data_IF_361695556861
#
_entry.id   IF_361695556861
#
_cell.length_a   1.000
_cell.length_b   1.000
_cell.length_c   1.000
_cell.angle_alpha   90.00
_cell.angle_beta   90.00
_cell.angle_gamma   90.00
#
_symmetry.space_group_name_H-M   'P 1'
#
loop_
_entity.id
_entity.type
_entity.pdbx_description
1 polymer ?
#
# COMPACT_ATOMS: atom_id res chain seq x y z
N UNK A 1 23.55 -4.01 6.95
CA UNK A 1 22.34 -2.88 7.26
C UNK A 1 21.35 -3.34 8.00
N UNK A 2 20.31 -4.49 7.94
CA UNK A 2 19.46 -4.64 8.80
C UNK A 2 19.74 -5.23 10.16
N UNK A 3 21.31 -5.81 10.56
CA UNK A 3 21.42 -6.26 12.14
C UNK A 3 21.52 -4.39 12.47
N UNK A 4 22.51 -3.63 11.83
CA UNK A 4 22.37 -2.42 12.81
C UNK A 4 21.12 -1.71 13.51
N UNK A 5 20.16 -1.37 11.96
CA UNK A 5 19.01 -0.99 12.27
C UNK A 5 18.33 -1.11 13.57
N UNK A 6 18.07 -2.90 13.57
CA UNK A 6 17.70 -3.79 14.66
C UNK A 6 18.33 -3.54 16.00
N UNK A 7 19.48 -3.42 15.86
CA UNK A 7 20.16 -3.04 17.33
C UNK A 7 19.69 -1.55 17.76
N UNK A 8 20.00 -0.41 16.88
CA UNK A 8 19.47 0.47 16.97
C UNK A 8 18.21 0.67 17.31
N UNK A 9 17.19 0.27 16.78
CA UNK A 9 15.98 0.00 17.51
C UNK A 9 15.45 -0.76 18.34
N UNK A 10 16.12 -1.87 18.77
CA UNK A 10 15.92 -2.53 20.16
C UNK A 10 16.58 -1.50 21.45
N UNK A 11 17.25 -0.81 21.44
CA UNK A 11 17.93 0.03 22.04
C UNK A 11 16.86 1.61 22.23
N UNK A 12 16.49 1.60 21.18
CA UNK A 12 15.30 2.75 21.12
C UNK A 12 14.15 2.16 21.97
N UNK A 13 13.81 0.66 22.00
CA UNK A 13 12.40 0.44 22.20
C UNK A 13 12.88 0.42 23.79
N UNK A 14 14.32 -0.42 23.95
CA UNK A 14 14.38 -0.49 25.48
C UNK A 14 14.35 1.06 25.85
N UNK A 15 14.87 2.43 25.49
CA UNK A 15 15.13 3.56 25.48
C UNK A 15 13.80 3.76 26.24
N UNK A 16 12.57 3.92 25.81
CA UNK A 16 11.48 4.10 25.30
C UNK A 16 10.68 3.25 26.39
N UNK A 17 11.13 2.29 26.97
CA UNK A 17 10.37 1.56 28.07
C UNK A 17 11.52 2.43 29.56
N UNK A 18 12.71 2.38 29.30
CA UNK A 18 12.99 2.69 30.72
C UNK A 18 13.21 4.49 31.00
N UNK A 19 12.97 5.43 30.09
CA UNK A 19 13.16 6.83 30.06
C UNK A 19 12.02 7.10 28.81
N UNK A 20 10.37 7.04 29.33
CA UNK A 20 9.02 7.70 28.63
C UNK A 20 9.44 9.04 27.85
N UNK A 21 9.85 9.29 26.89
CA UNK A 21 9.83 10.77 25.70
C UNK A 21 9.10 10.05 24.30
N UNK A 22 8.81 11.20 23.55
CA UNK A 22 8.20 11.35 22.32
C UNK A 22 9.15 11.36 21.72
N UNK A 23 10.63 12.21 21.62
CA UNK A 23 11.93 11.44 21.39
C UNK A 23 12.03 10.54 20.35
N UNK A 24 11.31 9.07 21.46
CA UNK A 24 11.85 8.04 20.69
C UNK A 24 10.71 7.60 19.14
N UNK A 25 9.70 8.66 19.81
CA UNK A 25 8.94 8.17 17.97
C UNK A 25 9.40 8.95 17.10
N UNK A 26 10.21 10.02 17.26
CA UNK A 26 10.45 10.66 16.31
C UNK A 26 12.34 9.81 16.00
N UNK A 27 12.91 8.78 16.83
CA UNK A 27 14.17 8.38 16.61
C UNK A 27 13.53 7.09 15.35
N UNK A 28 12.38 6.90 16.08
CA UNK A 28 12.34 5.63 15.30
C UNK A 28 11.60 6.11 13.66
N UNK A 29 10.53 7.28 13.63
CA UNK A 29 10.63 8.00 12.23
C UNK A 29 12.04 8.08 11.50
N UNK A 30 13.12 8.35 12.28
CA UNK A 30 14.34 8.59 11.55
C UNK A 30 15.06 7.10 11.41
N UNK A 31 15.20 6.47 11.99
CA UNK A 31 15.61 4.61 11.39
C UNK A 31 14.62 4.38 10.46
N UNK A 32 13.67 4.14 10.41
CA UNK A 32 12.46 4.22 9.43
C UNK A 32 13.25 4.81 8.01
N UNK A 33 13.53 5.80 7.90
CA UNK A 33 13.52 6.65 6.99
C UNK A 33 15.03 6.36 6.13
N UNK A 34 16.47 6.31 7.51
CA UNK A 34 17.21 5.43 7.12
C UNK A 34 17.32 3.89 6.39
N UNK A 35 16.51 3.15 6.95
CA UNK A 35 16.20 1.75 6.83
C UNK A 35 15.71 1.91 5.31
N UNK A 36 15.24 2.53 5.17
CA UNK A 36 14.68 3.12 3.61
C UNK A 36 15.33 3.80 2.63
N UNK A 37 16.20 4.42 3.37
CA UNK A 37 17.61 4.88 2.23
C UNK A 37 18.50 4.17 2.35
N UNK A 38 19.22 3.00 3.67
CA UNK A 38 19.67 1.75 3.40
C UNK A 38 19.25 0.89 2.08
N UNK A 39 18.26 0.41 2.05
CA UNK A 39 17.51 -0.69 0.98
C UNK A 39 17.65 0.37 -0.02
N UNK A 40 17.00 1.38 -0.40
CA UNK A 40 17.43 1.95 -1.87
C UNK A 40 19.21 1.95 -2.09
N UNK A 41 20.16 1.44 -1.70
CA UNK A 41 21.21 2.07 -1.37
C UNK A 41 21.94 0.39 -1.90
N UNK A 42 21.64 -0.37 -0.76
CA UNK A 42 22.06 -1.56 -0.87
C UNK A 42 20.93 -3.04 -1.46
N UNK A 43 19.73 -2.52 -1.70
CA UNK A 43 18.89 -3.60 -1.97
C UNK A 43 17.84 -3.01 -3.25
N UNK A 44 18.21 -2.01 -3.75
CA UNK A 44 16.87 -1.23 -4.73
C UNK A 44 16.52 -2.00 -5.15
N UNK A 45 16.27 -3.29 -5.78
CA UNK A 45 15.35 -3.89 -6.31
C UNK A 45 14.37 -4.27 -5.21
N UNK A 46 14.74 -4.19 -4.57
CA UNK A 46 13.68 -4.62 -3.05
C UNK A 46 12.50 -2.99 -2.92
N UNK A 47 13.49 -2.21 -2.55
CA UNK A 47 13.06 -0.93 -2.16
C UNK A 47 12.06 -0.47 -3.48
N UNK A 48 12.31 -0.54 -4.86
CA UNK A 48 11.49 -0.72 -5.79
C UNK A 48 10.05 -1.41 -5.81
N UNK A 49 10.33 -2.54 -5.41
CA UNK A 49 9.04 -3.40 -5.35
C UNK A 49 8.77 -3.11 -3.88
N UNK A 50 8.85 -2.47 -3.11
CA UNK A 50 8.16 -2.03 -2.18
C UNK A 50 7.85 -0.51 -1.36
N UNK A 51 8.19 0.21 -2.53
CA UNK A 51 8.13 1.48 -2.37
C UNK A 51 6.74 2.02 -1.89
N UNK A 52 5.56 1.23 -2.65
CA UNK A 52 4.14 1.55 -1.91
C UNK A 52 4.10 1.47 -0.97
N UNK A 53 4.47 -0.17 -0.11
CA UNK A 53 4.21 -0.01 1.12
C UNK A 53 5.20 0.60 2.22
N UNK A 54 6.05 1.16 1.61
CA UNK A 54 7.02 1.78 2.49
C UNK A 54 7.12 3.04 2.43
N UNK A 55 6.15 3.60 1.69
CA UNK A 55 5.31 4.84 1.42
C UNK A 55 4.16 5.31 2.21
N UNK A 56 3.67 4.17 2.56
CA UNK A 56 2.53 4.05 3.48
C UNK A 56 2.81 3.82 4.71
N UNK A 57 3.71 2.76 4.92
CA UNK A 57 4.21 2.76 6.51
C UNK A 57 4.89 4.02 7.02
N UNK A 58 5.81 5.04 5.97
CA UNK A 58 5.94 6.05 6.54
C UNK A 58 5.42 7.26 7.60
N UNK A 59 3.83 7.26 6.69
CA UNK A 59 2.93 7.79 7.14
C UNK A 59 1.92 7.70 8.85
N UNK A 60 2.43 6.09 9.18
CA UNK A 60 2.27 5.76 10.39
C UNK A 60 3.43 6.17 11.07
N UNK A 61 4.65 6.39 11.06
CA UNK A 61 5.62 6.85 11.56
C UNK A 61 5.31 8.08 12.08
N UNK A 62 5.22 8.80 10.80
CA UNK A 62 4.62 10.10 11.25
C UNK A 62 3.76 10.42 12.25
N UNK A 63 2.63 9.79 12.14
CA UNK A 63 1.61 9.63 12.84
C UNK A 63 2.37 9.13 14.29
N UNK A 64 2.79 8.53 14.35
CA UNK A 64 3.35 7.98 16.15
C UNK A 64 3.95 8.95 16.22
N UNK A 65 5.01 9.91 15.73
CA UNK A 65 5.72 10.94 16.18
C UNK A 65 4.81 12.04 17.10
N UNK A 66 3.47 12.27 16.11
CA UNK A 66 2.15 12.76 16.48
C UNK A 66 1.72 12.83 17.54
N UNK A 67 1.36 11.36 17.46
CA UNK A 67 0.55 10.72 19.25
C UNK A 67 1.59 10.51 19.72
N UNK A 68 2.97 10.04 19.96
CA UNK A 68 3.57 10.33 21.18
C UNK A 68 3.99 11.68 21.79
N UNK A 69 3.69 12.55 21.26
CA UNK A 69 4.25 14.35 21.40
C UNK A 69 2.59 14.68 21.83
N UNK A 70 2.13 13.81 21.85
CA UNK A 70 0.26 14.19 22.80
C UNK A 70 -0.82 14.60 21.91
N UNK A 71 -0.97 14.11 20.28
CA UNK A 71 -2.10 14.37 19.23
C UNK A 71 -3.22 14.30 20.22
N UNK A 72 -4.36 14.55 19.91
CA UNK A 72 -5.71 13.93 20.15
C UNK A 72 -5.75 12.81 19.43
N UNK A 73 -6.22 11.79 19.33
CA UNK A 73 -6.99 10.58 18.33
C UNK A 73 -8.12 10.76 18.20
N UNK A 74 -9.11 11.41 17.62
CA UNK A 74 -10.53 11.85 17.49
C UNK A 74 -11.52 10.45 17.30
N UNK A 75 -10.79 9.44 16.55
CA UNK A 75 -11.53 8.19 16.83
C UNK A 75 -11.54 7.79 17.50
N UNK A 76 -10.78 7.62 17.93
CA UNK A 76 -10.53 6.58 19.23
C UNK A 76 -10.58 7.61 20.89
N UNK A 77 -10.60 8.55 20.93
CA UNK A 77 -11.05 9.46 21.99
C UNK A 77 -9.90 9.81 22.98
N UNK A 78 -8.49 9.13 22.74
CA UNK A 78 -7.32 9.37 23.45
C UNK A 78 -6.55 9.73 23.33
N UNK A 79 -6.35 10.80 24.01
CA UNK A 79 -4.87 11.77 23.79
C UNK A 79 -3.50 10.59 23.80
N UNK A 80 -2.68 10.73 22.94
CA UNK A 80 -1.15 9.95 23.08
C UNK A 80 -0.83 10.60 24.00
N UNK A 81 0.30 9.69 24.30
CA UNK A 81 1.48 9.57 25.20
C UNK A 81 2.57 9.01 24.97
N UNK A 82 3.85 9.27 25.68
CA UNK A 82 5.04 8.73 24.95
C UNK A 82 4.95 6.98 25.72
N UNK A 83 5.00 5.73 24.94
CA UNK A 83 5.17 4.58 24.98
C UNK A 83 6.03 3.75 24.86
N UNK A 84 6.68 4.69 23.61
CA UNK A 84 7.58 3.26 22.68
C UNK A 84 6.91 2.66 21.98
N UNK A 85 5.52 2.99 21.18
CA UNK A 85 4.93 2.09 20.60
C UNK A 85 5.56 1.90 19.30
N UNK A 86 6.04 3.04 18.59
CA UNK A 86 6.45 3.13 17.24
C UNK A 86 7.74 2.80 17.28
N UNK A 87 8.67 2.80 18.65
CA UNK A 87 9.91 2.29 18.37
C UNK A 87 9.80 0.24 18.33
N UNK A 88 8.78 0.21 18.75
CA UNK A 88 8.18 -1.76 19.01
C UNK A 88 7.53 -2.05 17.57
N UNK A 89 7.11 -0.81 16.82
CA UNK A 89 6.07 -1.18 15.59
C UNK A 89 7.71 -1.41 14.14
N UNK A 90 8.55 -0.59 14.89
CA UNK A 90 10.04 -0.68 13.46
C UNK A 90 10.54 -1.76 13.97
N UNK A 91 10.63 -2.49 15.08
CA UNK A 91 10.95 -3.89 15.38
C UNK A 91 10.80 -4.64 14.50
N UNK A 92 8.95 -4.81 14.43
CA UNK A 92 8.17 -5.57 13.45
C UNK A 92 8.39 -5.36 11.74
N UNK A 93 8.54 -4.50 11.61
CA UNK A 93 8.85 -3.88 10.29
C UNK A 93 10.19 -4.38 10.11
N UNK A 94 11.19 -4.17 10.59
CA UNK A 94 12.58 -4.67 10.44
C UNK A 94 13.06 -5.92 10.08
N UNK A 95 11.94 -6.89 10.88
CA UNK A 95 11.81 -8.13 10.58
C UNK A 95 11.17 -8.61 9.32
N UNK A 96 10.00 -7.97 8.73
CA UNK A 96 9.19 -7.90 7.72
C UNK A 96 10.03 -7.57 6.68
N UNK A 97 10.86 -6.40 6.91
CA UNK A 97 11.30 -6.10 5.25
C UNK A 97 12.57 -6.79 5.05
N UNK A 98 13.32 -7.18 6.19
CA UNK A 98 14.49 -8.33 6.56
C UNK A 98 14.24 -9.69 5.79
N UNK A 99 12.84 -10.26 6.06
CA UNK A 99 13.01 -11.36 5.23
C UNK A 99 12.27 -10.94 4.04
N UNK A 100 11.51 -10.29 3.68
CA UNK A 100 11.28 -9.66 2.22
C UNK A 100 12.22 -9.31 1.23
N UNK A 101 13.24 -8.98 1.92
CA UNK A 101 14.50 -8.41 1.34
C UNK A 101 15.50 -9.74 0.34
N UNK A 102 15.59 -10.62 2.25
CA UNK A 102 15.70 -12.13 1.16
C UNK A 102 15.60 -12.52 0.14
N UNK A 103 13.87 -12.93 0.45
CA UNK A 103 13.62 -13.48 -1.24
C UNK A 103 13.31 -12.60 -2.36
N UNK A 104 13.97 -11.40 -2.25
CA UNK A 104 13.91 -10.59 -3.59
C UNK A 104 15.12 -10.25 -3.96
N UNK A 105 16.29 -10.20 -3.09
CA UNK A 105 17.53 -9.70 -3.71
C UNK A 105 18.41 -11.29 -3.95
N UNK A 106 17.56 -12.60 -3.33
CA UNK A 106 18.17 -13.98 -3.94
C UNK A 106 18.16 -14.13 -5.10
N UNK A 107 17.17 -13.37 -5.81
CA UNK A 107 16.80 -13.74 -6.88
C UNK A 107 16.66 -12.73 -7.89
N UNK A 108 17.34 -11.27 -7.65
CA UNK A 108 17.73 -10.17 -8.18
C UNK A 108 18.49 -10.47 -9.54
N UNK A 109 19.55 -11.34 -9.03
CA UNK A 109 20.82 -11.40 -10.34
C UNK A 109 19.74 -11.46 -11.71
N UNK A 110 18.74 -13.16 -11.95
CA UNK A 110 18.05 -13.47 -12.41
C UNK A 110 16.91 -12.26 -13.27
N UNK A 111 16.52 -12.17 -12.63
CA UNK A 111 15.11 -10.78 -12.70
C UNK A 111 16.41 -9.46 -13.13
N UNK A 112 17.09 -9.19 -12.79
CA UNK A 112 18.30 -7.83 -13.51
C UNK A 112 18.72 -8.10 -14.53
N UNK A 113 18.89 -9.39 -15.15
CA UNK A 113 19.43 -9.69 -16.66
C UNK A 113 17.89 -9.60 -17.79
N UNK A 114 16.73 -10.32 -17.14
CA UNK A 114 15.54 -10.34 -17.45
C UNK A 114 14.68 -8.69 -17.67
N UNK A 115 15.34 -7.77 -16.99
CA UNK A 115 14.42 -6.31 -17.05
C UNK A 115 15.83 -5.73 -17.90
N UNK A 116 17.49 -5.73 -18.19
CA UNK A 116 17.89 -5.43 -19.39
C UNK A 116 17.67 -5.58 -20.51
N UNK A 117 17.24 -6.75 -21.22
CA UNK A 117 15.99 -7.01 -22.17
C UNK A 117 14.57 -6.43 -22.67
N UNK A 118 14.37 -5.89 -21.41
CA UNK A 118 12.66 -6.00 -20.83
C UNK A 118 12.18 -4.93 -22.00
N UNK A 119 13.14 -3.82 -22.24
CA UNK A 119 12.46 -3.13 -23.24
C UNK A 119 11.97 -3.24 -24.84
N UNK A 120 13.41 -3.64 -25.14
CA UNK A 120 13.16 -4.46 -26.64
C UNK A 120 12.06 -5.66 -26.53
N UNK A 121 11.95 -6.26 -25.69
CA UNK A 121 10.30 -7.62 -25.24
C UNK A 121 9.32 -6.63 -25.24
N UNK A 122 9.26 -5.26 -24.62
CA UNK A 122 8.42 -4.81 -24.68
C UNK A 122 7.86 -3.75 -25.87
N UNK A 123 8.40 -3.13 -26.61
CA UNK A 123 8.47 -2.73 -27.91
C UNK A 123 7.51 -3.23 -29.05
N UNK A 124 7.37 -4.37 -29.22
CA UNK A 124 6.62 -5.22 -30.07
C UNK A 124 5.18 -5.00 -29.73
N UNK A 125 4.89 -4.96 -28.24
CA UNK A 125 3.46 -5.07 -27.60
C UNK A 125 3.01 -3.77 -27.32
N UNK A 126 4.17 -2.50 -27.19
CA UNK A 126 3.74 -1.38 -26.69
C UNK A 126 2.36 -0.65 -27.57
N UNK A 127 2.32 -0.83 -28.55
CA UNK A 127 1.27 -0.61 -29.08
C UNK A 127 -0.38 -0.78 -28.77
N UNK A 128 0.19 -2.32 -28.88
CA UNK A 128 -1.35 -3.19 -28.20
C UNK A 128 -1.69 -2.34 -26.68
N UNK A 129 -0.55 -2.67 -25.99
CA UNK A 129 -0.70 -1.89 -24.56
C UNK A 129 -1.22 -0.77 -24.29
N UNK A 130 -0.29 0.33 -24.92
CA UNK A 130 -0.90 1.66 -25.70
C UNK A 130 -2.62 1.59 -25.59
N UNK A 131 -3.09 1.02 -26.97
CA UNK A 131 -4.43 1.40 -27.35
C UNK A 131 -5.25 0.20 -26.38
N UNK A 132 -4.82 -0.57 -24.97
CA UNK A 132 -5.67 -0.77 -24.42
C UNK A 132 -6.08 0.02 -23.42
N UNK A 133 -5.14 0.66 -22.38
CA UNK A 133 -4.81 1.30 -22.03
C UNK A 133 -5.82 2.42 -22.04
N UNK A 134 -5.28 3.21 -23.67
CA UNK A 134 -6.21 4.05 -23.78
C UNK A 134 -7.89 4.17 -24.13
N UNK A 135 -8.14 2.71 -24.43
CA UNK A 135 -9.26 2.43 -24.49
C UNK A 135 -9.93 2.61 -22.82
N UNK A 136 -9.28 1.80 -21.90
CA UNK A 136 -10.05 1.68 -20.83
C UNK A 136 -9.80 3.35 -19.90
N UNK A 137 -8.76 4.01 -20.05
CA UNK A 137 -8.84 5.77 -19.34
C UNK A 137 -10.00 5.94 -20.34
N UNK A 138 -10.44 6.25 -21.73
CA UNK A 138 -11.25 6.77 -22.33
C UNK A 138 -12.93 6.48 -21.89
N UNK A 139 -12.78 5.00 -21.84
CA UNK A 139 -14.57 4.49 -20.98
C UNK A 139 -14.43 4.86 -19.82
N UNK A 140 -13.67 4.70 -19.08
CA UNK A 140 -13.44 5.04 -17.60
C UNK A 140 -13.74 6.48 -17.32
N UNK A 141 -13.19 7.30 -17.76
CA UNK A 141 -13.13 8.78 -18.09
C UNK A 141 -14.33 9.53 -18.13
N UNK A 142 -14.93 8.87 -19.68
CA UNK A 142 -16.31 9.12 -19.81
C UNK A 142 -17.55 8.86 -18.85
N UNK A 143 -17.08 7.33 -18.14
CA UNK A 143 -18.03 7.58 -17.09
C UNK A 143 -18.11 8.15 -16.55
N UNK A 144 -16.89 8.50 -15.63
CA UNK A 144 -16.26 9.10 -14.29
C UNK A 144 -17.59 10.83 -14.66
N UNK A 145 -16.84 11.27 -15.13
CA UNK A 145 -17.22 12.57 -16.01
C UNK A 145 -19.15 12.66 -16.21
N UNK A 146 -20.00 11.22 -17.11
CA UNK A 146 -20.88 11.84 -16.57
C UNK A 146 -21.33 11.32 -14.99
N UNK A 147 -20.89 10.94 -14.04
CA UNK A 147 -21.12 10.75 -13.04
C UNK A 147 -21.13 12.35 -12.22
N UNK A 148 -19.61 12.74 -12.32
CA UNK A 148 -19.41 14.41 -12.08
C UNK A 148 -20.49 15.05 -12.46
N UNK A 149 -20.96 14.91 -13.83
CA UNK A 149 -21.48 15.84 -14.28
C UNK A 149 -22.93 15.75 -13.53
N UNK A 150 -23.40 14.43 -13.87
CA UNK A 150 -25.04 14.42 -12.90
C UNK A 150 -25.30 14.68 -11.34
N UNK A 151 -24.24 13.84 -10.73
CA UNK A 151 -23.84 14.38 -9.03
C UNK A 151 -23.05 15.64 -8.34
N UNK A 152 -22.13 15.92 -9.31
CA UNK A 152 -21.08 17.00 -8.82
C UNK A 152 -19.71 16.11 -9.12
N UNK A 153 -18.82 17.39 -8.65
CA UNK A 153 -17.30 16.39 -8.58
C UNK A 153 -17.23 16.77 -7.11
N UNK A 154 -16.56 15.46 -6.46
CA UNK A 154 -16.21 15.91 -4.86
C UNK A 154 -15.17 16.68 -4.79
N UNK A 155 -14.08 16.63 -5.88
CA UNK A 155 -13.16 17.74 -5.82
C UNK A 155 -13.64 19.46 -5.11
N UNK A 156 -14.79 19.73 -6.31
CA UNK A 156 -15.42 20.60 -5.83
C UNK A 156 -16.77 20.89 -5.00
N UNK A 157 -17.08 20.09 -4.65
CA UNK A 157 -17.98 19.69 -3.65
C UNK A 157 -17.69 19.39 -2.07
N UNK A 158 -16.40 19.37 -2.21
CA UNK A 158 -15.59 19.12 -0.54
C UNK A 158 -16.44 17.65 -0.22
N UNK A 159 -16.95 16.80 -1.20
CA UNK A 159 -17.44 15.82 -0.48
C UNK A 159 -16.30 14.60 -0.75
N UNK A 160 -16.54 14.18 0.43
CA UNK A 160 -15.60 12.86 0.69
C UNK A 160 -15.64 11.50 -0.22
N UNK A 161 -14.62 11.09 -0.45
CA UNK A 161 -15.01 9.59 -1.49
C UNK A 161 -16.09 8.38 -1.04
N UNK A 162 -15.98 8.40 0.22
CA UNK A 162 -16.75 7.46 0.87
C UNK A 162 -18.17 7.52 0.49
N UNK A 163 -18.75 9.30 1.06
CA UNK A 163 -20.07 9.61 0.60
C UNK A 163 -20.62 10.14 -0.41
N UNK A 164 -19.53 10.25 -1.40
CA UNK A 164 -19.89 10.15 -2.53
C UNK A 164 -20.37 8.78 -3.39
N UNK A 165 -19.10 7.49 -3.12
CA UNK A 165 -19.82 6.71 -3.63
C UNK A 165 -21.51 6.03 -2.70
N UNK A 166 -21.36 6.36 -1.63
CA UNK A 166 -22.33 6.27 -1.24
C UNK A 166 -24.06 6.71 -1.41
N UNK A 167 -23.95 7.48 -2.29
CA UNK A 167 -24.50 8.88 -2.78
C UNK A 167 -24.91 8.44 -4.17
N UNK A 168 -23.95 7.78 -5.09
CA UNK A 168 -24.36 7.36 -6.27
C UNK A 168 -24.78 5.83 -6.37
N UNK A 169 -23.78 4.90 -5.46
CA UNK A 169 -23.85 3.51 -5.57
C UNK A 169 -23.54 2.85 -6.68
N UNK A 170 -22.50 3.17 -7.39
CA UNK A 170 -22.13 2.48 -8.28
C UNK A 170 -21.30 1.72 -8.43
N UNK A 171 -21.39 0.44 -8.79
CA UNK A 171 -20.29 -0.71 -9.32
C UNK A 171 -19.74 -0.43 -10.22
N UNK A 172 -19.16 0.09 -10.70
CA UNK A 172 -18.73 0.19 -12.25
C UNK A 172 -17.52 1.41 -11.06
N UNK A 173 -17.73 2.28 -10.83
CA UNK A 173 -17.18 3.15 -9.93
C UNK A 173 -16.34 2.73 -9.05
N UNK A 174 -17.28 1.85 -8.07
CA UNK A 174 -16.27 1.20 -7.08
C UNK A 174 -15.41 0.17 -7.37
N UNK A 175 -15.90 -0.81 -8.49
CA UNK A 175 -14.64 -1.09 -9.18
C UNK A 175 -13.54 -0.65 -10.07
N UNK A 176 -13.94 0.15 -10.49
CA UNK A 176 -12.63 1.33 -11.51
C UNK A 176 -11.17 2.06 -10.10
N UNK A 177 -12.59 2.48 -9.08
CA UNK A 177 -11.81 2.91 -8.16
C UNK A 177 -10.46 2.03 -7.61
N UNK A 178 -11.08 1.01 -6.50
CA UNK A 178 -10.61 -0.24 -6.30
C UNK A 178 -9.56 -0.74 -6.90
N UNK A 179 -9.89 -0.88 -8.47
CA UNK A 179 -8.48 -1.83 -9.29
C UNK A 179 -7.71 -0.81 -10.39
N UNK A 180 -7.67 0.08 -10.58
CA UNK A 180 -7.23 1.14 -11.60
C UNK A 180 -5.66 1.07 -11.29
N UNK A 181 -5.19 0.65 -9.82
CA UNK A 181 -4.14 0.22 -8.93
C UNK A 181 -3.16 -0.62 -10.50
N UNK A 182 -3.96 -2.34 -10.78
CA UNK A 182 -3.77 -2.92 -11.70
C UNK A 182 -2.56 -2.40 -13.23
N UNK A 183 -3.42 -1.49 -13.46
CA UNK A 183 -3.29 -0.87 -15.06
C UNK A 183 -2.07 0.10 -14.79
N UNK A 184 -1.70 0.43 -13.54
CA UNK A 184 -0.74 1.43 -13.24
C UNK A 184 0.94 0.82 -13.53
N UNK A 185 1.04 -0.81 -13.31
CA UNK A 185 2.29 -1.28 -13.71
C UNK A 185 2.40 -1.21 -15.54
N UNK A 186 1.65 -1.42 -16.34
CA UNK A 186 1.22 -1.18 -17.48
C UNK A 186 1.50 0.16 -17.88
N UNK A 187 1.16 1.14 -17.48
CA UNK A 187 1.62 2.78 -18.03
C UNK A 187 3.11 2.48 -17.60
N UNK A 188 4.08 1.98 -16.27
CA UNK A 188 5.44 2.30 -16.09
C UNK A 188 6.23 1.52 -17.22
N UNK A 189 5.65 0.25 -18.11
CA UNK A 189 6.22 -0.34 -19.03
C UNK A 189 6.09 0.43 -20.49
N UNK A 190 5.45 1.07 -20.52
CA UNK A 190 4.61 2.32 -21.55
C UNK A 190 6.02 3.20 -21.49
N UNK A 191 6.06 3.51 -20.12
CA UNK A 191 7.40 5.08 -20.08
C UNK A 191 8.69 4.61 -20.17
N UNK A 192 9.09 3.01 -19.85
CA UNK A 192 10.36 2.80 -19.66
C UNK A 192 10.67 2.50 -21.46
N UNK A 193 9.22 2.23 -22.23
CA UNK A 193 9.91 1.95 -23.80
C UNK A 193 10.03 3.37 -24.49
N UNK A 194 11.20 2.81 -25.06
CA UNK A 194 11.66 4.54 -25.92
C UNK A 194 10.59 4.73 -26.68
N UNK A 195 10.14 4.67 -27.44
CA UNK A 195 8.66 4.81 -28.30
C UNK A 195 7.49 5.47 -28.07
N UNK A 196 7.40 5.31 -26.54
CA UNK A 196 6.14 5.09 -26.02
C UNK A 196 6.05 5.93 -24.55
N UNK A 197 7.62 7.07 -24.05
CA UNK A 197 7.73 7.31 -23.06
C UNK A 197 6.81 8.25 -23.17
N UNK A 198 6.74 9.38 -23.60
CA UNK A 198 5.99 10.36 -23.61
C UNK A 198 4.33 9.83 -23.72
N UNK A 199 3.44 8.90 -24.42
CA UNK A 199 3.01 8.49 -24.17
C UNK A 199 2.31 7.90 -22.46
N UNK A 200 3.17 7.23 -22.34
CA UNK A 200 3.20 6.72 -20.64
C UNK A 200 2.74 7.27 -19.75
N UNK A 201 3.68 8.74 -19.82
CA UNK A 201 3.51 10.04 -18.92
C UNK A 201 2.24 10.72 -18.92
N UNK A 202 1.71 10.92 -20.25
CA UNK A 202 0.33 11.82 -20.26
C UNK A 202 -0.47 10.39 -19.89
N UNK A 203 -0.64 9.26 -19.84
CA UNK A 203 -1.61 8.24 -18.82
C UNK A 203 -1.32 8.45 -17.65
N UNK A 204 -0.37 8.61 -17.59
CA UNK A 204 -0.09 8.86 -15.99
C UNK A 204 -0.61 10.27 -15.17
N UNK A 205 -0.14 11.52 -15.76
CA UNK A 205 -1.04 12.67 -15.48
C UNK A 205 -2.38 12.61 -15.70
N UNK A 206 -2.92 11.69 -16.48
CA UNK A 206 -4.42 11.49 -16.79
C UNK A 206 -5.03 11.07 -16.09
N UNK A 207 -4.42 9.76 -15.28
CA UNK A 207 -4.64 8.84 -14.26
C UNK A 207 -4.59 9.87 -12.94
N UNK A 208 -4.07 10.79 -12.64
CA UNK A 208 -3.49 11.52 -11.53
C UNK A 208 -4.94 12.20 -11.64
N UNK A 209 -4.68 13.16 -12.63
CA UNK A 209 -5.64 14.41 -12.80
C UNK A 209 -7.26 14.06 -12.75
N UNK A 210 -7.88 12.33 -13.26
CA UNK A 210 -9.01 11.44 -12.65
C UNK A 210 -9.59 11.16 -11.72
N UNK A 211 -8.10 10.97 -10.89
CA UNK A 211 -8.33 10.46 -9.47
C UNK A 211 -8.28 11.75 -8.50
N UNK A 212 -7.54 12.60 -8.99
CA UNK A 212 -8.19 13.94 -7.96
C UNK A 212 -9.56 14.56 -8.23
N UNK A 213 -10.15 14.47 -9.47
CA UNK A 213 -11.30 15.19 -9.77
C UNK A 213 -12.03 14.49 -9.15
N UNK A 214 -12.36 12.77 -8.70
CA UNK A 214 -13.09 12.47 -7.44
C UNK A 214 -12.35 12.09 -6.62
N UNK A 215 -11.94 12.81 -5.46
CA UNK A 215 -11.55 13.32 -4.09
C UNK A 215 -10.77 12.02 -4.13
N UNK A 216 -9.79 11.10 -4.57
CA UNK A 216 -8.82 10.35 -4.11
C UNK A 216 -8.12 11.10 -2.99
N UNK A 217 -7.89 10.42 -1.88
CA UNK A 217 -7.24 10.31 -1.02
C UNK A 217 -5.33 10.23 -1.41
N UNK A 218 -4.20 11.13 -0.88
CA UNK A 218 -3.20 11.67 -1.04
C UNK A 218 -2.41 10.13 -1.12
N UNK A 219 -2.52 9.23 -0.29
CA UNK A 219 -2.31 7.92 -0.33
C UNK A 219 -2.26 6.66 -1.61
N UNK A 220 -3.98 7.29 -2.41
CA UNK A 220 -3.68 6.74 -3.49
C UNK A 220 -2.85 6.80 -4.76
N UNK A 221 -2.30 8.25 -4.31
CA UNK A 221 -1.55 9.33 -5.40
C UNK A 221 -0.53 8.76 -5.43
N UNK A 222 0.16 8.68 -3.80
CA UNK A 222 1.40 7.94 -3.77
C UNK A 222 1.68 6.27 -4.43
N UNK A 223 0.40 5.76 -4.23
CA UNK A 223 0.49 4.44 -4.45
C UNK A 223 0.13 4.20 -6.15
N UNK A 224 -0.02 4.94 -6.67
CA UNK A 224 0.09 4.93 -8.24
C UNK A 224 1.16 5.61 -8.44
N UNK A 225 2.05 7.01 -7.99
CA UNK A 225 2.73 7.24 -8.63
C UNK A 225 4.33 5.95 -8.10
N UNK A 226 3.85 5.25 -6.88
CA UNK A 226 4.75 4.17 -6.61
C UNK A 226 4.69 2.73 -7.51
N UNK A 227 3.58 2.55 -7.82
CA UNK A 227 3.12 1.17 -8.79
C UNK A 227 4.01 1.53 -9.79
N UNK A 228 3.86 3.14 -10.47
CA UNK A 228 4.13 3.48 -11.68
C UNK A 228 6.32 3.17 -12.08
N UNK A 229 6.62 3.74 -10.81
CA UNK A 229 7.91 3.94 -10.87
C UNK A 229 8.80 2.23 -10.64
N UNK A 230 7.64 1.05 -10.73
CA UNK A 230 8.34 -0.46 -10.95
C UNK A 230 8.98 -0.61 -11.58
N UNK A 231 8.43 -0.58 -12.60
CA UNK A 231 8.92 -1.58 -14.16
C UNK A 231 10.43 -0.43 -14.69
N UNK A 232 9.97 0.99 -14.48
CA UNK A 232 11.17 1.76 -14.82
C UNK A 232 11.81 2.24 -13.91
N UNK A 233 12.12 1.89 -12.84
CA UNK A 233 12.73 1.70 -11.75
C UNK A 233 13.67 0.81 -11.93
N UNK A 234 13.09 -0.31 -12.45
CA UNK A 234 13.79 -1.88 -12.28
C UNK A 234 14.65 -1.66 -13.94
N UNK A 235 14.52 -1.42 -14.80
CA UNK A 235 15.26 -0.99 -16.06
C UNK A 235 16.09 -0.35 -15.14
N UNK A 236 15.86 0.54 -15.18
CA UNK A 236 16.83 1.81 -14.46
C UNK A 236 17.56 1.04 -13.70
N UNK A 237 17.68 0.46 -12.69
CA UNK A 237 18.94 -0.15 -11.61
C UNK A 237 19.38 -1.74 -12.70
N UNK A 238 18.49 -2.34 -13.27
CA UNK A 238 18.96 -3.60 -14.34
C UNK A 238 20.41 -2.91 -15.22
N UNK A 239 20.03 -1.72 -15.78
CA UNK A 239 21.17 -1.06 -16.79
C UNK A 239 22.48 0.08 -15.88
N UNK A 240 22.58 -0.53 -14.21
CA UNK A 240 23.63 -0.12 -13.27
C UNK A 240 23.58 1.24 -13.52
N UNK A 241 22.80 1.92 -13.52
CA UNK A 241 22.26 3.86 -13.30
C UNK A 241 21.81 3.45 -11.59
N UNK A 242 22.54 4.79 -11.51
CA UNK A 242 21.53 4.74 -9.95
C UNK A 242 20.74 5.50 -10.11
N UNK A 243 20.14 5.42 -8.72
CA UNK A 243 18.80 5.97 -8.82
C UNK A 243 19.09 7.47 -8.04
N UNK A 244 18.41 8.93 -8.86
CA UNK A 244 18.96 9.70 -8.51
C UNK A 244 18.35 10.76 -7.15
N UNK A 245 18.48 10.20 -6.00
CA UNK A 245 18.15 10.23 -5.11
C UNK A 245 17.68 11.86 -4.51
N UNK A 246 18.89 12.45 -4.79
CA UNK A 246 19.06 14.03 -4.84
C UNK A 246 17.75 14.40 -6.01
N UNK A 247 17.55 14.19 -6.35
CA UNK A 247 16.45 14.91 -7.86
C UNK A 247 14.87 14.53 -6.74
N UNK A 248 15.06 12.88 -6.30
CA UNK A 248 14.07 12.55 -5.55
C UNK A 248 13.73 13.30 -4.24
N UNK A 249 14.63 13.50 -3.40
CA UNK A 249 14.56 14.31 -1.96
C UNK A 249 14.00 15.44 -2.21
N UNK A 250 14.44 15.96 -3.50
CA UNK A 250 14.34 17.77 -3.82
C UNK A 250 13.33 18.00 -4.56
N UNK A 251 12.15 16.68 -5.09
CA UNK A 251 10.91 16.66 -5.07
C UNK A 251 10.03 16.29 -3.90
N UNK A 252 10.35 15.59 -3.24
CA UNK A 252 9.85 15.12 -1.92
C UNK A 252 9.83 16.58 -1.12
N UNK A 253 10.98 16.98 -0.79
CA UNK A 253 10.81 18.28 -0.25
C UNK A 253 10.29 19.63 -0.61
N UNK A 254 10.54 19.61 -1.44
CA UNK A 254 9.38 21.06 -2.65
C UNK A 254 7.89 20.68 -2.42
N UNK A 255 7.12 19.06 -2.72
CA UNK A 255 5.94 19.13 -2.21
C UNK A 255 5.70 18.94 -1.04
N UNK A 256 6.22 18.70 0.28
CA UNK A 256 6.30 19.02 1.66
C UNK A 256 6.13 20.53 2.04
N UNK A 257 7.15 20.82 1.15
CA UNK A 257 7.59 22.75 1.50
C UNK A 257 6.20 23.62 0.90
N UNK A 258 5.22 22.77 -0.14
CA UNK A 258 4.38 23.75 -0.75
C UNK A 258 2.81 22.98 -0.17
N UNK A 259 2.85 21.82 0.49
CA UNK A 259 1.29 21.51 0.94
C UNK A 259 0.96 21.27 1.91
N UNK A 260 2.45 21.24 3.56
CA UNK A 260 2.21 21.23 4.39
C UNK A 260 1.47 23.15 4.68
N UNK A 261 1.77 24.45 4.57
CA UNK A 261 1.93 25.52 4.35
C UNK A 261 0.31 25.68 3.85
N UNK A 262 -0.07 24.92 2.60
CA UNK A 262 -1.30 24.68 2.28
C UNK A 262 -3.02 24.14 2.99
N UNK A 263 -2.19 23.34 3.31
CA UNK A 263 -3.77 22.49 4.25
C UNK A 263 -3.31 22.86 5.75
N UNK A 264 -2.25 23.49 5.86
CA UNK A 264 -2.58 24.70 7.57
C UNK A 264 -3.38 25.83 7.33
N UNK A 265 -3.11 26.44 5.86
CA UNK A 265 -3.73 27.62 5.54
C UNK A 265 -5.49 26.93 5.33
N UNK A 266 -5.63 26.09 4.98
CA UNK A 266 -6.83 25.51 4.62
C UNK A 266 -7.61 25.15 5.99
N UNK A 267 -6.75 25.07 6.97
CA UNK A 267 -7.35 24.82 8.21
C UNK A 267 -7.65 25.74 8.99
N UNK A 268 -7.52 27.14 8.76
CA UNK A 268 -7.57 28.19 8.95
C UNK A 268 -6.05 29.06 9.68
N UNK A 269 -4.92 28.32 8.93
CA UNK A 269 -4.08 29.30 9.99
C UNK A 269 -3.67 30.39 9.50
N UNK A 270 -4.07 31.12 8.79
CA UNK A 270 -4.32 32.74 8.75
C UNK A 270 -4.80 33.58 9.77
N UNK A 271 -6.09 32.72 11.05
CA UNK A 271 -6.93 33.58 11.72
C UNK A 271 -6.22 32.57 13.46
N UNK A 272 -5.99 31.16 13.43
CA UNK A 272 -5.69 30.87 14.30
C UNK A 272 -5.26 29.90 13.64
N UNK A 273 -3.71 30.02 14.27
CA UNK A 273 -2.37 29.32 13.89
C UNK A 273 -3.00 27.83 14.68
N UNK A 274 -2.77 28.07 15.95
CA UNK A 274 -2.78 26.69 17.14
C UNK A 274 -3.71 25.87 16.76
N UNK A 275 -5.03 26.58 16.46
CA UNK A 275 -6.29 25.61 15.89
C UNK A 275 -6.30 24.97 14.86
N UNK A 276 -5.06 25.50 13.33
CA UNK A 276 -4.97 24.83 12.68
C UNK A 276 -3.78 23.55 12.70
N UNK A 277 -2.98 23.96 13.62
CA UNK A 277 -1.78 23.01 13.57
C UNK A 277 -1.87 21.79 14.63
N UNK A 278 -3.30 21.87 15.28
CA UNK A 278 -3.99 21.30 16.00
C UNK A 278 -4.72 20.14 15.24
N UNK A 279 -5.33 20.81 14.72
CA UNK A 279 -6.16 19.86 13.42
C UNK A 279 -5.35 19.03 12.93
N UNK A 280 -4.14 19.98 11.70
CA UNK A 280 -3.25 19.25 11.51
C UNK A 280 -2.57 17.62 11.83
N UNK A 281 -2.19 18.02 13.04
CA UNK A 281 -1.94 17.09 14.43
C UNK A 281 -2.99 16.00 14.57
N UNK A 282 -3.79 16.32 14.82
CA UNK A 282 -4.94 15.40 14.92
C UNK A 282 -5.22 14.36 13.47
N UNK A 283 -5.67 14.68 12.51
CA UNK A 283 -4.99 14.37 11.08
C UNK A 283 -4.14 13.53 10.91
N UNK A 284 -3.26 13.76 11.18
CA UNK A 284 -1.72 12.91 11.21
C UNK A 284 -1.36 11.77 12.06
N UNK A 285 -2.41 12.13 12.92
CA UNK A 285 -2.78 10.79 14.13
C UNK A 285 -3.72 9.78 13.85
N UNK A 286 -4.11 10.19 12.69
CA UNK A 286 -5.12 8.74 12.60
C UNK A 286 -4.68 7.63 11.93
N UNK A 287 -3.44 7.71 11.01
CA UNK A 287 -2.67 6.03 10.65
C UNK A 287 -2.25 5.15 11.66
N UNK A 288 -1.60 5.90 12.52
CA UNK A 288 -0.92 5.33 13.74
C UNK A 288 -1.71 4.54 14.95
N UNK A 289 -2.74 5.33 15.06
CA UNK A 289 -3.61 5.35 16.26
C UNK A 289 -4.37 3.80 16.89
N UNK A 290 -4.53 3.26 16.12
CA UNK A 290 -5.11 1.39 15.88
C UNK A 290 -3.87 0.85 16.31
N UNK A 291 -2.34 0.79 15.84
CA UNK A 291 -1.26 0.22 17.11
C UNK A 291 -1.17 0.82 18.39
N UNK A 292 -1.49 2.22 18.10
CA UNK A 292 -1.03 3.20 19.49
C UNK A 292 -1.69 2.04 21.03
N UNK A 293 -2.79 2.34 20.52
CA UNK A 293 -3.92 2.14 21.84
C UNK A 293 -3.83 0.81 21.70
N UNK A 294 -3.27 -0.09 20.90
CA UNK A 294 -3.78 -1.67 21.03
C UNK A 294 -2.02 -2.17 21.81
N UNK A 295 -1.39 -1.72 20.96
CA UNK A 295 0.51 -1.74 21.86
C UNK A 295 0.38 -0.97 22.98
N UNK A 296 -0.05 -0.15 23.23
CA UNK A 296 -0.82 0.65 25.02
C UNK A 296 -1.32 -0.42 25.69
N UNK A 297 -2.51 -0.73 25.33
CA UNK A 297 -3.12 -1.26 26.29
C UNK A 297 -3.49 -3.11 26.32
N UNK A 298 -2.64 -3.88 25.30
CA UNK A 298 -2.99 -5.05 24.95
C UNK A 298 -1.46 -6.11 24.39
N UNK A 299 -0.52 -5.25 24.99
CA UNK A 299 0.79 -6.02 24.68
C UNK A 299 0.84 -7.43 25.56
N UNK A 300 1.11 -8.48 24.85
CA UNK A 300 0.96 -9.33 25.49
C UNK A 300 2.13 -10.36 24.20
N UNK A 301 3.12 -10.87 25.51
CA UNK A 301 4.27 -12.08 25.07
C UNK A 301 3.54 -12.81 23.92
N UNK A 302 2.36 -13.51 24.30
CA UNK A 302 1.60 -14.80 23.66
C UNK A 302 -0.05 -14.58 23.33
N UNK A 303 -0.58 -14.52 22.91
CA UNK A 303 -2.33 -14.92 23.22
C UNK A 303 -3.07 -15.61 22.07
N UNK A 304 -4.37 -15.87 22.27
CA UNK A 304 -4.65 -17.31 21.41
C UNK A 304 -6.37 -17.04 21.52
N UNK A 305 -6.81 -15.52 20.67
CA UNK A 305 -8.02 -15.43 20.45
C UNK A 305 -8.58 -17.00 19.35
N UNK A 306 -8.51 -17.60 19.81
CA UNK A 306 -9.51 -18.95 19.33
C UNK A 306 -10.77 -18.53 18.68
N UNK A 307 -11.65 -17.87 19.02
CA UNK A 307 -12.70 -17.28 18.21
C UNK A 307 -12.55 -16.54 17.19
N UNK A 308 -11.70 -15.41 17.04
CA UNK A 308 -12.23 -14.71 16.43
C UNK A 308 -10.73 -15.24 15.41
N UNK A 309 -9.57 -16.28 15.64
CA UNK A 309 -8.84 -16.98 14.73
C UNK A 309 -9.43 -17.97 13.70
N UNK A 310 -10.07 -18.81 14.43
CA UNK A 310 -11.67 -19.96 14.08
C UNK A 310 -12.06 -18.92 12.69
N UNK A 311 -12.79 -17.94 13.05
CA UNK A 311 -13.69 -16.95 12.58
C UNK A 311 -13.56 -16.66 10.95
N UNK A 312 -11.91 -15.88 11.07
CA UNK A 312 -10.94 -15.31 10.35
C UNK A 312 -10.78 -16.59 9.45
N UNK A 313 -10.09 -17.46 9.74
CA UNK A 313 -9.37 -18.95 8.93
C UNK A 313 -10.67 -19.40 7.96
N UNK A 314 -12.06 -19.60 8.88
CA UNK A 314 -13.52 -20.04 8.13
C UNK A 314 -13.59 -19.34 7.12
N UNK A 315 -13.51 -18.21 7.34
CA UNK A 315 -13.75 -16.90 6.07
C UNK A 315 -13.37 -17.23 4.90
N UNK A 316 -12.25 -17.84 4.51
CA UNK A 316 -10.76 -18.18 3.63
C UNK A 316 -11.45 -18.79 2.32
N UNK A 317 -12.36 -20.20 2.88
CA UNK A 317 -12.92 -20.63 2.04
C UNK A 317 -14.80 -20.41 1.72
N UNK A 318 -15.18 -19.45 1.88
CA UNK A 318 -16.55 -19.12 2.28
C UNK A 318 -16.82 -17.47 1.01
N UNK A 319 -17.07 -17.54 0.06
CA UNK A 319 -16.50 -16.46 -0.77
C UNK A 319 -17.69 -15.20 -0.16
N UNK A 320 -18.78 -15.81 0.20
CA UNK A 320 -19.90 -15.02 0.83
C UNK A 320 -19.90 -14.33 2.16
N UNK A 321 -18.64 -15.03 2.56
CA UNK A 321 -18.32 -14.10 3.96
C UNK A 321 -17.11 -13.21 3.92
N UNK A 322 -16.61 -13.05 2.82
CA UNK A 322 -15.34 -12.47 2.31
C UNK A 322 -16.03 -10.85 2.04
N UNK A 323 -16.40 -9.98 3.00
CA UNK A 323 -17.14 -8.52 2.83
C UNK A 323 -17.21 -8.35 4.64
N UNK A 324 -16.28 -7.10 5.04
CA UNK A 324 -16.12 -6.11 5.82
C UNK A 324 -17.42 -6.48 6.96
N UNK A 325 -18.66 -6.17 6.33
CA UNK A 325 -20.02 -5.96 6.49
C UNK A 325 -20.28 -7.24 6.88
N UNK A 326 -20.52 -8.53 6.07
CA UNK A 326 -20.31 -9.71 6.70
C UNK A 326 -19.98 -10.67 7.87
N UNK A 327 -18.31 -10.15 8.23
CA UNK A 327 -17.13 -10.24 8.74
C UNK A 327 -17.83 -10.12 10.51
N UNK A 328 -18.44 -8.27 10.07
CA UNK A 328 -18.94 -7.66 11.35
C UNK A 328 -17.54 -7.50 12.20
N UNK A 329 -17.69 -7.77 13.48
CA UNK A 329 -16.86 -7.46 14.17
C UNK A 329 -16.21 -8.44 15.00
N UNK A 330 -16.47 -10.05 13.96
CA UNK A 330 -15.92 -11.39 14.56
C UNK A 330 -14.34 -11.56 14.45
N UNK A 331 -13.78 -10.52 13.53
CA UNK A 331 -12.48 -10.39 13.32
C UNK A 331 -11.93 -9.08 11.96
N UNK A 332 -10.50 -9.24 12.14
CA UNK A 332 -10.23 -7.55 11.30
C UNK A 332 -10.23 -6.27 11.99
N UNK A 333 -10.93 -5.77 10.70
CA UNK A 333 -11.38 -4.69 10.74
C UNK A 333 -11.58 -4.04 12.24
N UNK A 334 -12.99 -4.48 11.79
CA UNK A 334 -14.17 -3.88 13.18
C UNK A 334 -13.63 -4.47 14.44
N UNK A 335 -13.25 -6.02 14.65
CA UNK A 335 -13.11 -6.30 15.39
C UNK A 335 -11.67 -5.35 16.73
N UNK A 336 -10.95 -4.67 15.66
CA UNK A 336 -9.71 -3.75 16.36
C UNK A 336 -10.60 -3.02 16.76
N UNK A 337 -10.94 -2.32 15.87
CA UNK A 337 -12.19 -0.92 16.52
C UNK A 337 -13.30 -1.17 17.34
N UNK A 338 -14.01 -1.97 17.74
CA UNK A 338 -14.64 -2.20 18.48
C UNK A 338 -14.12 -2.25 20.15
N UNK A 339 -13.00 -2.38 20.23
CA UNK A 339 -12.34 -2.30 21.72
C UNK A 339 -11.88 -0.85 22.01
N UNK A 340 -11.64 0.02 20.51
CA UNK A 340 -11.29 1.43 21.21
C UNK A 340 -12.30 2.43 20.41
N UNK A 341 -13.48 2.15 19.67
CA UNK A 341 -13.86 3.31 19.46
C UNK A 341 -15.69 3.36 19.62
N UNK A 342 -15.87 4.35 20.24
CA UNK A 342 -17.06 4.64 20.59
C UNK A 342 -18.41 3.52 19.78
N UNK A 343 -19.59 3.27 20.50
CA UNK A 343 -20.42 2.44 19.79
C UNK A 343 -21.09 2.98 18.79
N UNK A 344 -21.42 4.78 19.01
CA UNK A 344 -22.02 5.26 17.78
C UNK A 344 -20.87 5.68 16.27
N UNK A 345 -19.62 5.51 17.01
CA UNK A 345 -18.91 5.73 16.02
C UNK A 345 -18.69 4.84 14.96
N UNK A 346 -18.65 3.69 15.94
CA UNK A 346 -18.65 2.22 15.21
C UNK A 346 -19.68 1.79 14.19
N UNK A 347 -20.97 1.83 15.03
CA UNK A 347 -22.23 1.62 13.91
C UNK A 347 -22.08 2.44 12.93
N UNK A 348 -21.74 3.59 12.69
CA UNK A 348 -21.84 4.86 11.20
C UNK A 348 -20.88 4.37 10.64
N UNK A 349 -19.71 4.11 11.24
CA UNK A 349 -18.21 3.33 9.89
C UNK A 349 -18.92 1.98 9.40
N UNK A 350 -19.55 1.28 10.31
CA UNK A 350 -19.55 -0.06 9.98
C UNK A 350 -20.40 0.01 8.73
N UNK A 351 -21.51 0.64 9.23
CA UNK A 351 -22.71 1.39 8.01
C UNK A 351 -22.33 1.36 6.47
N UNK A 352 -21.35 2.56 6.43
CA UNK A 352 -20.80 3.14 5.69
C UNK A 352 -19.63 2.39 4.89
N UNK A 353 -19.62 0.99 5.74
CA UNK A 353 -18.95 0.13 4.91
C UNK A 353 -17.26 1.02 5.01
N UNK A 354 -16.62 1.25 6.12
CA UNK A 354 -15.46 2.22 6.09
C UNK A 354 -14.56 1.79 7.04
N UNK A 355 -13.37 1.68 7.49
CA UNK A 355 -13.08 2.08 8.86
C UNK A 355 -11.56 2.63 8.67
N UNK A 356 -11.34 2.67 10.18
CA UNK A 356 -9.29 3.17 10.37
C UNK A 356 -8.35 2.06 9.55
N UNK A 357 -7.65 2.72 9.12
CA UNK A 357 -6.06 1.79 8.37
C UNK A 357 -5.71 1.56 9.35
N UNK A 358 -4.36 0.33 8.36
CA UNK A 358 -3.62 0.13 9.52
C UNK A 358 -3.98 -0.98 10.36
N UNK A 359 -5.28 -1.72 10.17
CA UNK A 359 -5.53 -2.77 11.20
C UNK A 359 -4.81 -4.18 11.57
N UNK A 360 -3.77 -4.38 10.42
CA UNK A 360 -2.96 -5.69 10.19
C UNK A 360 -2.42 -5.87 11.82
N UNK A 361 -1.32 -5.51 12.41
CA UNK A 361 -0.69 -5.52 12.88
C UNK A 361 -1.32 -5.25 14.68
N UNK A 362 -2.37 -4.39 14.96
CA UNK A 362 -2.87 -4.34 15.58
C UNK A 362 -3.72 -6.13 15.95
N UNK A 363 -4.58 -6.01 14.60
CA UNK A 363 -5.34 -7.59 14.95
C UNK A 363 -4.58 -8.64 15.31
N UNK A 364 -3.12 -8.83 14.89
CA UNK A 364 -1.88 -9.83 15.52
C UNK A 364 -2.26 -10.06 17.07
N UNK A 365 -1.63 -8.44 17.36
CA UNK A 365 -1.47 -8.18 18.88
C UNK A 365 -2.40 -8.43 19.33
N UNK A 366 -3.67 -8.38 19.35
CA UNK A 366 -4.91 -8.72 19.72
C UNK A 366 -5.48 -10.02 19.84
N UNK A 367 -4.85 -11.03 18.46
CA UNK A 367 -4.82 -12.46 18.50
C UNK A 367 -4.35 -13.00 18.90
N UNK A 368 -3.24 -12.98 18.79
CA UNK A 368 -1.96 -13.96 18.42
C UNK A 368 -0.93 -13.31 19.64
N UNK A 369 -0.93 -12.13 20.26
CA UNK A 369 0.66 -11.96 20.88
C UNK A 369 1.57 -11.32 20.17
N UNK A 370 2.72 -10.84 21.00
CA UNK A 370 3.95 -10.86 20.32
C UNK A 370 4.19 -12.18 19.08
N UNK A 371 4.35 -12.93 19.61
CA UNK A 371 4.91 -14.50 18.91
C UNK A 371 4.33 -14.55 17.75
N UNK A 372 2.81 -14.45 17.70
CA UNK A 372 2.19 -14.78 16.57
C UNK A 372 2.26 -13.50 15.82
N UNK A 373 2.58 -12.09 16.10
CA UNK A 373 2.32 -11.10 15.54
C UNK A 373 3.91 -11.39 14.51
N UNK A 374 4.89 -11.72 14.97
CA UNK A 374 6.34 -11.79 14.25
C UNK A 374 6.32 -12.41 13.14
N UNK A 375 5.88 -13.95 14.08
CA UNK A 375 5.32 -14.96 12.75
C UNK A 375 4.54 -14.74 11.85
N UNK A 376 3.71 -14.13 11.89
CA UNK A 376 2.74 -13.83 10.67
C UNK A 376 3.41 -12.53 10.10
N UNK A 377 3.88 -11.63 10.74
CA UNK A 377 4.59 -10.73 10.05
C UNK A 377 5.82 -11.39 9.29
N UNK A 378 6.52 -11.81 9.41
CA UNK A 378 7.24 -13.05 8.43
C UNK A 378 6.79 -13.35 7.81
N UNK A 379 5.95 -14.09 7.68
CA UNK A 379 5.09 -14.72 6.83
C UNK A 379 4.26 -14.32 5.68
N UNK A 380 3.84 -12.92 6.28
CA UNK A 380 3.29 -12.01 4.79
C UNK A 380 4.49 -11.14 4.01
N UNK A 381 5.33 -11.49 4.64
CA UNK A 381 6.69 -10.65 4.13
C UNK A 381 7.31 -11.49 3.23
N UNK A 382 7.31 -12.19 3.39
CA UNK A 382 8.19 -13.71 2.41
C UNK A 382 6.31 -13.76 1.18
N UNK A 383 5.69 -13.76 1.42
CA UNK A 383 4.52 -14.30 0.38
C UNK A 383 4.32 -12.83 -0.33
N UNK A 384 4.37 -11.78 0.28
CA UNK A 384 4.46 -10.76 -0.36
C UNK A 384 5.17 -10.23 -0.98
N UNK A 385 7.11 -10.82 -0.71
CA UNK A 385 7.84 -10.46 -1.61
C UNK A 385 7.92 -11.85 -2.51
N UNK A 386 7.46 -13.04 -2.96
CA UNK A 386 7.29 -13.60 -3.39
C UNK A 386 6.08 -13.69 -4.78
N UNK A 387 4.94 -12.70 -4.65
CA UNK A 387 3.64 -11.86 -5.61
C UNK A 387 4.70 -11.03 -6.01
N UNK A 388 5.36 -10.12 -5.63
CA UNK A 388 6.16 -9.05 -5.87
C UNK A 388 7.01 -9.04 -7.10
N UNK A 389 7.65 -10.88 -6.75
CA UNK A 389 8.89 -11.34 -8.07
C UNK A 389 7.90 -11.60 -8.70
N UNK A 390 7.05 -12.24 -8.44
CA UNK A 390 6.38 -13.11 -9.55
C UNK A 390 5.74 -11.74 -10.60
N UNK A 391 5.04 -10.76 -10.14
CA UNK A 391 4.83 -9.45 -10.83
C UNK A 391 5.57 -9.00 -11.80
N UNK A 392 7.02 -9.04 -11.07
CA UNK A 392 7.95 -8.24 -12.05
C UNK A 392 8.62 -9.38 -13.08
N UNK A 393 8.64 -10.27 -12.73
CA UNK A 393 9.11 -11.41 -13.21
C UNK A 393 8.20 -11.54 -14.84
N UNK A 394 6.64 -11.35 -14.65
CA UNK A 394 5.85 -11.50 -15.53
C UNK A 394 6.07 -9.76 -16.43
N UNK A 395 5.81 -9.20 -15.62
CA UNK A 395 5.88 -7.73 -16.64
C UNK A 395 7.44 -7.72 -17.43
N UNK A 396 8.97 -8.16 -16.91
CA UNK A 396 10.08 -8.56 -17.62
C UNK A 396 10.04 -9.43 -19.13
N UNK A 397 8.89 -10.78 -18.48
CA UNK A 397 8.73 -11.77 -19.97
C UNK A 397 7.90 -11.36 -20.44
N UNK A 398 6.78 -10.17 -20.57
CA UNK A 398 5.46 -9.49 -21.26
C UNK A 398 4.61 -10.69 -21.61
N UNK A 399 3.93 -11.34 -20.13
CA UNK A 399 3.26 -12.25 -20.02
C UNK A 399 2.13 -10.82 -19.23
N UNK A 400 1.61 -10.58 -20.02
CA UNK A 400 0.17 -9.47 -19.78
C UNK A 400 -0.71 -10.13 -19.07
N UNK A 401 -1.16 -10.77 -19.24
CA UNK A 401 -2.60 -11.77 -18.70
C UNK A 401 -1.72 -12.16 -16.97
N UNK A 402 -0.76 -12.69 -16.81
CA UNK A 402 -0.10 -13.32 -15.38
C UNK A 402 0.13 -11.77 -14.85
N UNK A 403 0.49 -11.20 -15.27
CA UNK A 403 1.04 -9.43 -14.96
C UNK A 403 -0.30 -9.00 -14.22
N UNK A 404 -1.78 -9.08 -14.78
CA UNK A 404 -2.85 -8.18 -14.63
C UNK A 404 -3.16 -9.24 -13.30
N UNK A 405 -3.44 -10.32 -13.41
CA UNK A 405 -3.48 -11.55 -12.26
C UNK A 405 -2.84 -11.08 -10.81
N UNK A 406 -1.48 -11.14 -11.25
CA UNK A 406 -0.70 -10.86 -9.94
C UNK A 406 -0.56 -9.60 -8.88
N UNK A 407 -1.02 -8.67 -10.05
CA UNK A 407 -1.53 -7.10 -10.16
C UNK A 407 -2.78 -7.21 -8.98
N UNK A 408 -3.76 -7.97 -9.09
CA UNK A 408 -4.73 -8.07 -8.47
C UNK A 408 -4.47 -8.63 -7.36
N UNK A 409 -3.82 -9.52 -7.55
CA UNK A 409 -3.85 -10.18 -6.22
C UNK A 409 -2.99 -9.09 -4.93
N UNK A 410 -1.43 -8.33 -5.67
CA UNK A 410 -1.34 -7.23 -4.68
C UNK A 410 -2.45 -6.22 -4.04
N UNK A 411 -3.13 -5.49 -5.21
CA UNK A 411 -4.02 -4.93 -4.76
C UNK A 411 -4.88 -5.60 -3.54
N UNK A 412 -5.38 -7.17 -3.54
CA UNK A 412 -5.20 -7.57 -2.16
C UNK A 412 -4.74 -7.29 -1.43
N UNK A 413 -3.79 -7.35 -1.18
CA UNK A 413 -2.64 -7.00 0.02
C UNK A 413 -2.08 -6.00 0.54
N UNK A 414 -2.89 -5.08 -0.33
CA UNK A 414 -2.48 -4.18 0.18
C UNK A 414 -4.02 -3.29 0.57
N UNK A 415 -5.13 -3.77 0.55
CA UNK A 415 -6.34 -4.10 1.10
C UNK A 415 -6.41 -4.78 2.32
N UNK A 416 -5.80 -6.11 2.40
CA UNK A 416 -5.51 -6.75 3.92
C UNK A 416 -4.36 -5.52 4.75
N UNK A 417 -3.13 -5.18 4.65
CA UNK A 417 -2.59 -4.10 5.00
C UNK A 417 -3.49 -3.09 6.10
N UNK A 418 -4.26 -2.96 5.33
CA UNK A 418 -4.92 -1.56 5.62
C UNK A 418 -6.34 -2.01 6.73
N UNK A 419 -7.15 -3.34 6.09
CA UNK A 419 -7.76 -3.51 7.04
C UNK A 419 -7.80 -4.86 7.97
N UNK A 420 -7.09 -5.27 7.43
CA UNK A 420 -6.34 -6.44 8.58
C UNK A 420 -7.42 -8.04 8.56
N UNK A 421 -8.03 -7.92 7.73
CA UNK A 421 -8.52 -8.93 7.20
C UNK A 421 -7.62 -10.41 6.17
N UNK A 422 -7.76 -11.45 6.92
CA UNK A 422 -6.56 -12.27 6.80
C UNK A 422 -7.15 -13.15 4.90
N UNK A 423 -8.38 -12.99 4.47
CA UNK A 423 -8.85 -13.84 3.45
C UNK A 423 -8.26 -12.85 1.67
N UNK A 424 -7.93 -11.59 2.20
CA UNK A 424 -7.05 -10.55 1.35
C UNK A 424 -5.68 -11.37 1.10
N UNK A 425 -5.44 -11.96 1.98
CA UNK A 425 -3.79 -12.79 1.76
C UNK A 425 -4.29 -14.13 1.27
N UNK A 426 -5.15 -15.04 2.14
CA UNK A 426 -5.18 -16.33 2.47
C UNK A 426 -6.69 -16.77 1.65
N UNK A 427 -7.06 -15.89 0.91
CA UNK A 427 -8.60 -16.46 0.73
C UNK A 427 -8.91 -17.03 -0.76
N UNK A 428 -9.95 -17.39 -0.81
CA UNK A 428 -10.03 -18.66 -2.01
C UNK A 428 -9.87 -17.91 -3.37
N UNK A 429 -10.53 -16.11 -3.39
CA UNK A 429 -10.41 -15.83 -4.22
C UNK A 429 -9.47 -15.49 -4.80
N UNK A 430 -8.25 -14.74 -3.80
CA UNK A 430 -6.66 -14.72 -3.75
C UNK A 430 -6.27 -16.16 -4.65
N UNK A 431 -6.41 -17.23 -3.79
CA UNK A 431 -5.28 -17.74 -3.88
C UNK A 431 -5.66 -18.72 -4.83
N UNK A 432 -6.91 -18.79 -5.60
CA UNK A 432 -7.39 -19.21 -6.65
C UNK A 432 -6.80 -18.68 -8.08
N UNK A 433 -7.00 -16.83 -7.88
CA UNK A 433 -5.96 -16.06 -8.87
C UNK A 433 -4.79 -16.15 -8.85
N UNK A 434 -3.72 -16.42 -7.70
CA UNK A 434 -2.47 -16.83 -7.85
C UNK A 434 -2.24 -18.48 -8.30
N UNK A 435 -3.03 -19.31 -8.10
CA UNK A 435 -2.99 -20.74 -8.85
C UNK A 435 -3.05 -20.18 -10.66
N UNK A 436 -3.84 -19.68 -10.84
CA UNK A 436 -4.50 -19.33 -12.14
C UNK A 436 -2.91 -18.69 -12.94
N UNK A 437 -2.35 -17.39 -12.09
CA UNK A 437 -1.25 -16.88 -12.83
C UNK A 437 -0.25 -17.47 -12.71
N UNK A 438 0.37 -18.76 -11.62
CA UNK A 438 1.04 -19.54 -11.92
C UNK A 438 0.57 -19.99 -13.16
N UNK A 439 0.04 -21.11 -13.37
CA UNK A 439 -0.40 -22.04 -14.32
C UNK A 439 -0.30 -21.04 -15.95
N UNK A 440 -0.59 -20.06 -15.92
CA UNK A 440 -0.36 -18.84 -16.71
C UNK A 440 1.27 -18.78 -17.00
N UNK A 441 2.19 -18.63 -16.21
CA UNK A 441 3.87 -18.62 -16.09
C UNK A 441 4.18 -20.04 -16.39
N UNK A 442 3.87 -20.79 -16.00
CA UNK A 442 4.21 -22.55 -16.29
C UNK A 442 3.75 -22.95 -17.69
N UNK A 443 2.57 -22.65 -18.35
CA UNK A 443 2.00 -22.60 -19.79
C UNK A 443 3.11 -21.80 -20.43
N UNK A 444 3.29 -20.62 -20.34
CA UNK A 444 3.92 -19.39 -21.42
C UNK A 444 5.52 -19.42 -20.98
N UNK A 445 6.08 -20.84 -20.50
CA UNK A 445 7.38 -20.83 -20.52
C UNK A 445 7.58 -22.12 -21.48
N UNK A 446 6.80 -23.07 -21.94
CA UNK A 446 6.21 -24.05 -22.56
C UNK A 446 7.10 -23.98 -24.12
N UNK A 447 7.79 -25.33 -24.66
CA UNK A 447 8.17 -24.65 -26.28
C UNK A 447 6.94 -24.60 -26.80
N UNK A 448 5.81 -25.77 -26.80
CA UNK A 448 5.01 -25.36 -27.33
C UNK A 448 3.59 -24.75 -26.57
N UNK A 449 3.87 -23.89 -26.00
CA UNK A 449 2.69 -22.55 -25.23
C UNK A 449 1.58 -22.20 -26.29
N UNK A 450 0.45 -22.43 -25.93
CA UNK A 450 -1.10 -21.53 -26.59
C UNK A 450 -1.10 -20.25 -25.83
N UNK A 451 -0.69 -20.18 -24.87
CA UNK A 451 -0.11 -18.55 -24.22
C UNK A 451 0.64 -17.57 -25.05
N UNK A 452 1.74 -18.26 -25.16
CA UNK A 452 2.67 -17.41 -25.99
C UNK A 452 2.29 -17.36 -27.68
N UNK A 453 1.83 -18.07 -27.61
CA UNK A 453 1.26 -18.01 -29.47
C UNK A 453 0.31 -16.86 -29.84
N UNK A 454 -0.63 -16.77 -28.84
CA UNK A 454 -2.05 -16.21 -28.69
C UNK A 454 -0.81 -14.73 -28.53
N UNK A 455 -0.30 -14.54 -27.25
CA UNK A 455 0.65 -13.08 -26.73
C UNK A 455 1.23 -12.95 -28.14
N UNK A 456 2.06 -13.25 -28.94
CA UNK A 456 3.02 -13.09 -29.83
C UNK A 456 2.02 -12.65 -31.15
N UNK A 457 0.83 -13.52 -31.94
CA UNK A 457 0.36 -13.41 -32.51
C UNK A 457 -0.36 -11.86 -32.51
N UNK A 458 -1.05 -11.59 -31.28
CA UNK A 458 -1.38 -10.17 -31.01
C UNK A 458 -0.36 -8.87 -31.21
N UNK A 459 0.83 -9.37 -31.04
CA UNK A 459 1.67 -8.22 -30.99
C UNK A 459 2.09 -8.05 -32.52
N UNK A 460 2.29 -8.95 -33.58
CA UNK A 460 2.02 -8.87 -34.84
C UNK A 460 1.23 -7.96 -35.59
N UNK A 461 0.15 -7.82 -35.22
CA UNK A 461 -1.05 -7.35 -35.75
C UNK A 461 -1.06 -5.55 -35.06
#
# INVERSE_FOLDING_TARGET
MFALHFVLAAAAAFGATAFPSAAWAYVALALFGSMSFGLLRTSPATFLLFVPLLALRITEFMSGAAIESGAYMIETAVVGRPTGAFTRLLLIYLLFFLTATFVIEAMWPRLKLMFREAPERWAPHARIIWLGLLIVMLLATAYLMRLGINNGFPLFSSTDRFAYLEKIDSPIYSAWITNRLILVPFIGVLFATPGYRLRGGVLLLWLLATSMLFGEKFTSLLMILSFFAIPAGLVHIANDRPIPTGIIGGIALAVVTITVPAVLIAYGALNDFDAAAQRYGQRVALQGQLWFVTDDKYLAVARLDDRAIAADTASWVKPGEQNAIAAGTRFGLYYVMQRFTPSRTLGWTMEMGNGFVFSLYPYFLLTMGLVGLLFMSSLIGIFHAWVMRMLAQTLAEGNWIASILFGRVISSFYAGYSTGFMWNFFGVKTIATILIAVFLVWEGRQRDSRVRRLVDTMARR
#
